data_IF_560645194286
#
_entry.id   IF_560645194286
#
_cell.length_a   1.000
_cell.length_b   1.000
_cell.length_c   1.000
_cell.angle_alpha   90.00
_cell.angle_beta   90.00
_cell.angle_gamma   90.00
#
_symmetry.space_group_name_H-M   'P 1'
#
loop_
_entity.id
_entity.type
_entity.pdbx_description
1 polymer ?
#
# COMPACT_ATOMS: atom_id res chain seq x y z
N UNK A 1 -26.38 -28.60 -12.97
CA UNK A 1 -26.77 -27.57 -13.46
C UNK A 1 -25.69 -26.35 -12.74
N UNK A 2 -25.31 -25.53 -13.74
CA UNK A 2 -24.68 -23.96 -13.71
C UNK A 2 -23.86 -23.79 -14.87
N UNK A 3 -25.09 -23.18 -15.88
CA UNK A 3 -23.92 -22.61 -16.68
C UNK A 3 -23.93 -20.84 -16.37
N UNK A 4 -22.08 -21.22 -16.04
CA UNK A 4 -21.41 -19.87 -16.46
C UNK A 4 -22.23 -18.95 -17.33
N UNK A 5 -22.70 -17.74 -17.13
CA UNK A 5 -22.92 -16.96 -18.31
C UNK A 5 -22.25 -15.52 -18.61
N UNK A 6 -21.62 -15.34 -18.04
CA UNK A 6 -20.61 -14.10 -18.17
C UNK A 6 -19.25 -14.47 -17.20
N UNK A 7 -18.38 -14.25 -17.56
CA UNK A 7 -16.27 -13.27 -17.36
C UNK A 7 -16.49 -12.51 -17.22
N UNK A 8 -15.70 -11.75 -16.19
CA UNK A 8 -15.38 -10.10 -16.14
C UNK A 8 -13.65 -10.09 -15.79
N UNK A 9 -13.40 -9.36 -16.89
CA UNK A 9 -11.53 -9.07 -15.98
C UNK A 9 -11.61 -9.02 -14.96
N UNK A 10 -10.59 -9.40 -14.33
CA UNK A 10 -10.27 -8.93 -12.83
C UNK A 10 -10.61 -9.88 -11.63
N UNK A 11 -11.65 -10.70 -12.02
CA UNK A 11 -11.96 -11.89 -11.09
C UNK A 11 -11.85 -13.03 -11.08
N UNK A 12 -11.27 -13.73 -10.21
CA UNK A 12 -10.54 -15.48 -10.56
C UNK A 12 -11.79 -16.03 -10.09
N UNK A 13 -11.50 -17.36 -11.32
CA UNK A 13 -12.68 -18.43 -11.25
C UNK A 13 -12.23 -19.56 -11.35
N UNK A 14 -12.93 -20.40 -10.28
CA UNK A 14 -12.97 -22.11 -10.22
C UNK A 14 -13.30 -22.63 -11.46
N UNK A 15 -12.55 -23.25 -12.28
CA UNK A 15 -13.32 -25.03 -13.20
C UNK A 15 -13.36 -26.01 -12.25
N UNK A 16 -14.29 -26.32 -12.28
CA UNK A 16 -14.52 -27.64 -11.76
C UNK A 16 -14.79 -28.82 -12.81
N UNK A 17 -13.81 -29.43 -12.91
CA UNK A 17 -13.50 -30.38 -14.01
C UNK A 17 -13.81 -31.80 -13.52
N UNK A 18 -14.45 -32.56 -13.91
CA UNK A 18 -14.83 -34.36 -13.90
C UNK A 18 -14.26 -35.14 -13.68
N UNK A 19 -12.97 -34.80 -14.90
CA UNK A 19 -11.66 -36.32 -14.91
C UNK A 19 -10.74 -35.32 -14.67
N UNK A 20 -9.64 -36.30 -15.03
CA UNK A 20 -8.06 -35.52 -15.07
C UNK A 20 -7.96 -35.17 -16.29
N UNK A 21 -7.39 -33.82 -16.55
CA UNK A 21 -7.65 -33.02 -18.20
C UNK A 21 -6.15 -32.25 -17.73
N UNK A 22 -5.60 -31.82 -19.06
CA UNK A 22 -4.02 -30.98 -19.34
C UNK A 22 -5.19 -29.91 -19.80
N UNK A 23 -4.81 -28.42 -19.40
CA UNK A 23 -5.28 -26.99 -19.65
C UNK A 23 -4.28 -26.21 -20.77
N UNK A 24 -4.62 -26.62 -21.72
CA UNK A 24 -4.11 -25.76 -22.28
C UNK A 24 -4.27 -24.73 -23.28
N UNK A 25 -3.87 -23.46 -22.93
CA UNK A 25 -3.83 -22.52 -23.31
C UNK A 25 -3.20 -22.18 -24.43
N UNK A 26 -3.88 -21.38 -25.57
CA UNK A 26 -3.14 -20.90 -26.86
C UNK A 26 -2.33 -20.05 -27.09
N UNK A 27 -1.41 -20.52 -27.69
CA UNK A 27 -0.40 -19.41 -27.80
C UNK A 27 -1.34 -18.29 -28.89
N UNK A 28 -1.82 -17.54 -28.82
CA UNK A 28 -2.27 -16.56 -29.89
C UNK A 28 -1.03 -15.03 -30.24
N UNK A 29 -0.07 -15.46 -30.97
CA UNK A 29 0.81 -14.29 -31.07
C UNK A 29 0.45 -13.52 -32.31
N UNK A 30 -0.75 -13.21 -31.68
CA UNK A 30 -0.94 -11.10 -32.55
C UNK A 30 -0.40 -10.21 -32.55
N UNK A 31 0.73 -10.29 -33.04
CA UNK A 31 1.37 -8.96 -33.83
C UNK A 31 0.69 -7.89 -33.53
N UNK A 32 0.66 -6.98 -32.29
CA UNK A 32 0.15 -6.25 -31.72
C UNK A 32 1.62 -5.90 -31.72
N UNK A 33 2.13 -4.25 -31.87
CA UNK A 33 2.76 -3.30 -31.57
C UNK A 33 1.92 -2.48 -30.34
N UNK A 34 1.99 -3.55 -29.49
CA UNK A 34 1.25 -3.28 -28.00
C UNK A 34 2.51 -2.24 -27.87
N UNK A 35 2.53 -0.64 -27.34
CA UNK A 35 3.16 0.01 -26.57
C UNK A 35 2.93 -0.94 -25.41
N UNK A 36 4.13 -1.65 -24.90
CA UNK A 36 3.88 -2.10 -23.14
C UNK A 36 3.81 -0.87 -22.76
N UNK A 37 2.49 -1.10 -22.35
CA UNK A 37 2.06 -0.37 -21.28
C UNK A 37 1.95 -1.20 -20.14
N UNK A 38 3.14 -1.86 -19.16
CA UNK A 38 3.12 -2.66 -18.63
C UNK A 38 2.09 -2.16 -17.21
N UNK A 39 0.75 -2.99 -17.71
CA UNK A 39 -0.11 -3.04 -16.42
C UNK A 39 0.35 -4.25 -15.58
N UNK A 40 1.34 -3.79 -14.55
CA UNK A 40 1.63 -4.67 -13.25
C UNK A 40 0.82 -4.53 -13.02
N UNK A 41 0.03 -5.60 -12.47
CA UNK A 41 -0.80 -5.95 -11.50
C UNK A 41 -0.63 -5.41 -10.25
N UNK A 42 -1.62 -4.01 -9.58
CA UNK A 42 -1.40 -3.65 -8.14
C UNK A 42 -1.02 -5.08 -6.81
N UNK A 43 -0.04 -4.87 -6.47
CA UNK A 43 0.05 -6.02 -5.71
C UNK A 43 0.21 -5.45 -4.40
N UNK A 44 -0.76 -5.18 -3.73
CA UNK A 44 -1.66 -4.97 -2.20
C UNK A 44 -0.27 -6.25 -0.60
N UNK A 45 -0.03 -5.19 -0.38
CA UNK A 45 0.76 -5.82 0.57
C UNK A 45 -0.25 -7.04 1.62
N UNK A 46 0.24 -8.25 1.87
CA UNK A 46 -0.39 -8.92 2.59
C UNK A 46 -0.14 -8.39 3.79
N UNK A 47 -0.40 -7.83 5.03
CA UNK A 47 -0.41 -7.67 6.15
C UNK A 47 -1.72 -8.42 7.03
N UNK A 48 -1.37 -9.01 8.19
CA UNK A 48 -2.48 -9.30 8.96
C UNK A 48 -1.99 -8.91 10.21
N UNK A 49 -2.88 -8.43 11.56
CA UNK A 49 -2.66 -8.16 12.82
C UNK A 49 -3.20 -9.40 13.48
N UNK A 50 -2.49 -10.38 14.81
CA UNK A 50 -3.17 -11.21 15.32
C UNK A 50 -4.51 -10.70 16.06
N UNK A 51 -5.47 -11.15 16.13
CA UNK A 51 -7.08 -11.13 16.91
C UNK A 51 -7.05 -11.12 18.24
N UNK A 52 -5.82 -12.00 18.58
CA UNK A 52 -6.05 -12.45 20.02
C UNK A 52 -5.34 -11.62 21.17
N UNK A 53 -4.55 -10.75 20.70
CA UNK A 53 -4.02 -9.90 21.77
C UNK A 53 -4.77 -8.92 22.85
N UNK A 54 -4.09 -9.22 23.82
CA UNK A 54 -4.19 -9.07 25.45
C UNK A 54 -4.39 -7.40 25.58
N UNK A 55 -3.50 -6.66 25.31
CA UNK A 55 -4.02 -4.82 25.42
C UNK A 55 -4.17 -4.25 24.10
N UNK A 56 -4.30 -3.55 24.11
CA UNK A 56 -4.89 -2.29 22.93
C UNK A 56 -4.24 -1.14 22.98
N UNK A 57 -3.79 -0.44 22.17
CA UNK A 57 -4.21 1.32 21.83
C UNK A 57 -5.03 1.67 20.33
N UNK A 58 -5.16 2.99 20.46
CA UNK A 58 -6.07 3.03 19.83
C UNK A 58 -5.33 4.51 19.15
N UNK A 59 -5.34 4.58 17.55
CA UNK A 59 -4.64 5.37 17.12
C UNK A 59 -5.69 6.28 15.45
N UNK A 60 -5.80 7.49 16.12
CA UNK A 60 -6.72 8.49 15.00
C UNK A 60 -6.29 9.26 14.58
N UNK A 61 -5.42 8.94 13.03
CA UNK A 61 -4.78 9.72 12.06
C UNK A 61 -5.72 10.16 10.76
N UNK A 62 -4.73 10.90 9.97
CA UNK A 62 -4.97 11.25 8.78
C UNK A 62 -3.31 11.23 7.75
N UNK A 63 -3.92 10.80 7.11
CA UNK A 63 -2.83 10.25 5.77
C UNK A 63 -2.76 11.50 4.93
N UNK A 64 -1.75 12.38 5.39
CA UNK A 64 -1.13 13.58 4.15
C UNK A 64 0.13 13.64 3.26
N UNK A 65 -0.28 13.85 1.95
CA UNK A 65 0.69 14.03 0.85
C UNK A 65 0.80 15.58 0.65
N UNK A 66 1.67 16.15 -0.76
CA UNK A 66 1.54 17.18 -1.06
C UNK A 66 0.00 17.75 -1.75
N UNK A 67 -0.51 16.56 -1.90
CA UNK A 67 -1.95 17.01 -2.78
C UNK A 67 -3.04 17.23 -1.65
N UNK A 68 -3.10 16.33 -0.16
CA UNK A 68 -3.74 16.61 0.24
C UNK A 68 -4.15 15.53 1.20
N UNK A 69 -4.83 15.30 1.99
CA UNK A 69 -5.44 14.37 3.11
C UNK A 69 -6.16 12.94 1.98
N UNK A 70 -5.05 11.76 2.39
CA UNK A 70 -5.91 10.86 1.45
C UNK A 70 -7.44 10.61 1.81
N UNK A 71 -7.82 10.56 1.13
CA UNK A 71 -9.35 9.63 1.07
C UNK A 71 -10.03 8.57 0.16
N UNK A 72 -8.31 8.06 0.06
CA UNK A 72 -8.28 6.91 -0.91
C UNK A 72 -8.33 5.45 0.29
N UNK A 73 -9.61 4.46 -0.18
CA UNK A 73 -9.38 3.56 0.88
C UNK A 73 -9.15 1.82 0.16
N UNK A 74 -8.30 2.42 -0.47
CA UNK A 74 -7.16 1.06 -1.09
C UNK A 74 -5.59 1.85 -0.54
N UNK A 75 -5.64 3.11 0.09
CA UNK A 75 -4.55 2.97 1.00
C UNK A 75 -4.53 2.48 2.68
N UNK A 76 -3.66 1.97 3.12
CA UNK A 76 -3.55 1.07 4.15
C UNK A 76 -2.16 1.90 5.19
N UNK A 77 -2.79 2.29 6.43
CA UNK A 77 -1.39 2.46 7.09
C UNK A 77 -1.60 0.93 8.31
N UNK A 78 -0.50 0.65 8.59
CA UNK A 78 -0.05 -0.86 9.10
C UNK A 78 0.81 -0.23 10.45
N UNK A 79 0.62 -0.98 11.87
CA UNK A 79 1.55 -0.96 12.59
C UNK A 79 2.24 -1.73 12.62
N UNK A 80 3.36 -2.06 13.26
CA UNK A 80 4.38 -2.80 13.18
C UNK A 80 5.38 -2.61 15.12
N UNK A 81 5.38 -4.23 15.03
CA UNK A 81 6.62 -4.44 16.53
C UNK A 81 6.98 -5.75 16.15
N UNK A 82 8.56 -5.41 16.03
CA UNK A 82 9.85 -6.22 15.67
C UNK A 82 9.21 -6.53 14.51
N UNK A 83 8.92 -5.92 13.91
CA UNK A 83 8.28 -5.98 11.96
C UNK A 83 6.87 -7.41 11.89
N UNK A 84 6.42 -7.41 13.27
CA UNK A 84 5.02 -8.29 13.30
C UNK A 84 4.34 -6.98 12.69
N UNK A 85 3.20 -7.20 11.88
CA UNK A 85 2.08 -6.22 12.15
C UNK A 85 1.27 -6.68 13.37
N UNK A 86 0.93 -5.43 13.94
CA UNK A 86 -0.09 -5.35 15.12
C UNK A 86 -1.63 -4.79 14.92
N UNK A 87 -1.84 -3.78 13.59
CA UNK A 87 -2.64 -3.11 13.13
C UNK A 87 -2.68 -2.76 12.16
N UNK A 88 -4.11 -2.75 11.68
CA UNK A 88 -4.46 -2.17 10.46
C UNK A 88 -5.29 -1.07 9.89
N UNK A 89 -5.63 -0.37 9.18
CA UNK A 89 -6.64 0.28 8.84
C UNK A 89 -6.63 1.36 7.37
N UNK A 90 -7.58 1.54 6.86
CA UNK A 90 -7.75 2.46 5.63
C UNK A 90 -8.49 3.49 6.15
N UNK A 91 -7.97 4.84 5.18
CA UNK A 91 -8.69 6.25 5.20
C UNK A 91 -10.08 6.02 4.77
N UNK A 92 -11.42 6.23 5.56
CA UNK A 92 -12.84 6.40 5.34
C UNK A 92 -12.87 7.12 4.51
N UNK A 93 -13.41 7.49 3.63
CA UNK A 93 -13.89 8.14 2.40
C UNK A 93 -14.92 8.84 2.94
N UNK A 94 -16.04 8.45 3.95
CA UNK A 94 -17.06 9.31 4.43
C UNK A 94 -17.12 9.74 5.69
N UNK A 95 -15.85 10.18 6.58
CA UNK A 95 -15.19 10.93 7.50
C UNK A 95 -13.78 11.61 7.17
N UNK A 96 -14.30 12.26 5.80
CA UNK A 96 -12.97 12.87 5.31
C UNK A 96 -11.31 12.34 5.21
N UNK A 97 -11.20 10.96 5.59
CA UNK A 97 -9.96 10.44 5.21
C UNK A 97 -9.60 10.27 6.65
N UNK A 98 -10.02 9.98 7.43
CA UNK A 98 -9.53 9.83 9.20
C UNK A 98 -9.39 8.33 9.08
N UNK A 99 -8.42 7.84 9.23
CA UNK A 99 -8.09 7.02 9.67
C UNK A 99 -7.82 5.98 11.28
N UNK A 100 -8.71 5.24 11.83
CA UNK A 100 -8.88 4.43 13.30
C UNK A 100 -8.15 3.43 12.95
N UNK A 101 -7.15 3.52 13.57
CA UNK A 101 -6.50 2.20 14.13
C UNK A 101 -6.13 1.63 15.02
N UNK A 102 -6.72 0.47 15.45
CA UNK A 102 -6.40 -0.39 16.47
C UNK A 102 -5.27 -1.72 16.24
N UNK A 103 -4.44 -1.14 17.39
CA UNK A 103 -2.97 -1.99 17.53
C UNK A 103 -2.99 -2.31 18.86
N UNK A 104 -2.66 -3.83 18.97
CA UNK A 104 -2.62 -4.84 19.81
C UNK A 104 -1.10 -5.23 20.47
N UNK A 105 -1.04 -6.06 21.63
CA UNK A 105 0.10 -6.21 22.00
C UNK A 105 -0.04 -7.15 23.09
N UNK A 106 1.12 -7.99 23.47
CA UNK A 106 0.79 -8.86 24.66
C UNK A 106 1.97 -8.50 25.32
N UNK A 107 2.91 -7.65 25.61
CA UNK A 107 3.68 -7.00 26.56
C UNK A 107 2.66 -6.40 27.62
N UNK A 108 3.19 -7.27 28.89
CA UNK A 108 2.85 -6.47 29.83
C UNK A 108 3.35 -5.63 30.37
N UNK A 109 2.75 -5.10 31.46
CA UNK A 109 3.20 -3.95 31.89
C UNK A 109 4.34 -3.54 32.52
N UNK A 110 5.77 -2.48 31.91
CA UNK A 110 6.58 -1.96 32.18
C UNK A 110 7.78 -2.73 31.44
N UNK A 111 6.92 -3.84 30.00
CA UNK A 111 7.85 -3.47 28.92
C UNK A 111 7.46 -2.66 27.91
N UNK A 112 9.09 -2.13 27.55
CA UNK A 112 8.73 -0.96 26.23
C UNK A 112 8.61 -1.70 25.08
N UNK A 113 7.81 -1.58 24.04
CA UNK A 113 7.51 -1.99 23.34
C UNK A 113 7.51 -0.33 21.87
N UNK A 114 7.63 -0.42 21.13
CA UNK A 114 7.69 0.95 20.15
C UNK A 114 7.30 0.21 18.96
N UNK A 115 5.88 0.87 18.35
CA UNK A 115 5.21 0.76 16.99
C UNK A 115 6.17 1.22 15.69
N UNK A 116 6.40 1.01 15.05
CA UNK A 116 6.72 1.42 13.52
C UNK A 116 5.41 1.26 12.52
N UNK A 117 5.33 2.07 11.49
CA UNK A 117 4.45 2.37 10.67
C UNK A 117 4.77 2.54 9.47
N UNK A 118 3.59 1.58 8.60
CA UNK A 118 4.30 1.71 7.26
C UNK A 118 2.64 2.22 6.19
N UNK A 119 2.85 3.26 5.55
CA UNK A 119 1.90 3.48 4.70
C UNK A 119 2.16 2.55 3.06
N UNK A 120 0.98 1.88 2.86
CA UNK A 120 0.61 1.49 1.20
C UNK A 120 -0.10 2.67 0.81
N UNK A 121 0.67 2.91 -0.45
CA UNK A 121 -0.01 3.59 -1.25
C UNK A 121 -0.80 3.41 -2.76
N UNK A 122 -2.35 3.31 -2.80
CA UNK A 122 -2.72 2.08 -3.70
C UNK A 122 -1.81 3.53 -4.85
N UNK A 123 -2.12 3.79 -5.12
CA UNK A 123 -2.40 5.29 -6.40
C UNK A 123 -0.94 4.64 -6.90
N UNK A 124 0.17 4.71 -6.23
CA UNK A 124 1.54 4.03 -6.45
C UNK A 124 1.77 2.89 -6.59
N UNK A 125 1.11 2.22 -5.71
CA UNK A 125 1.78 0.51 -5.85
C UNK A 125 3.08 0.83 -4.76
N UNK A 126 3.15 1.16 -3.84
CA UNK A 126 4.33 1.53 -3.06
C UNK A 126 4.12 1.29 -1.64
N UNK A 127 5.13 0.82 -0.85
CA UNK A 127 5.15 0.50 0.86
C UNK A 127 6.04 1.67 1.11
N UNK A 128 5.66 2.75 1.73
CA UNK A 128 6.47 4.14 2.63
C UNK A 128 6.57 3.28 4.55
N UNK A 129 7.63 3.31 4.54
CA UNK A 129 8.40 2.94 6.07
C UNK A 129 8.49 4.33 6.61
N UNK A 130 7.18 4.70 7.73
CA UNK A 130 7.67 5.82 8.31
C UNK A 130 8.78 5.50 9.36
N UNK A 131 9.58 7.24 9.51
CA UNK A 131 10.25 7.04 10.67
C UNK A 131 10.10 6.97 11.89
N UNK A 132 8.67 8.08 12.26
CA UNK A 132 7.94 8.18 13.26
C UNK A 132 7.54 6.88 13.79
N UNK A 133 7.69 6.72 15.05
CA UNK A 133 7.82 5.34 16.36
C UNK A 133 7.33 6.60 17.39
N UNK A 134 6.00 4.98 18.23
CA UNK A 134 5.07 5.69 19.61
C UNK A 134 5.57 4.36 20.32
N UNK A 135 5.89 4.73 21.71
CA UNK A 135 5.92 3.46 22.50
C UNK A 135 4.08 3.17 22.65
N UNK A 136 4.19 1.82 22.78
CA UNK A 136 3.21 1.33 23.11
C UNK A 136 2.22 1.51 24.33
N UNK A 137 1.32 1.89 25.01
CA UNK A 137 0.87 1.88 25.79
C UNK A 137 -0.78 1.49 25.90
N UNK A 138 -0.73 0.48 26.73
CA UNK A 138 -2.04 -0.56 27.13
C UNK A 138 -3.30 0.70 27.52
N UNK A 139 -4.45 1.03 26.71
CA UNK A 139 -5.50 1.83 26.31
C UNK A 139 -4.98 3.53 26.38
N UNK A 140 -3.75 3.16 25.40
CA UNK A 140 -3.32 4.38 24.91
C UNK A 140 -4.39 5.08 24.24
N UNK A 141 -4.08 5.95 23.66
CA UNK A 141 -4.89 6.85 22.79
C UNK A 141 -3.80 8.24 21.94
N UNK A 142 -3.72 8.39 20.71
CA UNK A 142 -2.78 8.99 19.76
C UNK A 142 -3.42 9.89 18.58
N UNK A 143 -3.98 11.25 18.91
CA UNK A 143 -5.10 11.99 18.35
C UNK A 143 -6.29 11.76 18.55
N UNK A 144 -6.95 12.67 18.07
CA UNK A 144 -8.62 12.70 18.66
C UNK A 144 -9.01 13.48 16.98
N UNK A 145 -10.69 13.53 17.32
CA UNK A 145 -11.27 13.88 16.32
C UNK A 145 -11.06 15.44 16.05
N UNK A 146 -10.44 16.24 16.47
CA UNK A 146 -10.71 17.55 16.78
C UNK A 146 -8.56 17.37 16.06
N UNK A 147 -8.23 16.82 16.79
CA UNK A 147 -6.45 16.94 16.13
C UNK A 147 -6.03 15.48 16.11
N UNK A 148 -6.09 15.02 14.71
CA UNK A 148 -5.79 13.82 14.20
C UNK A 148 -4.05 13.97 14.40
N UNK A 149 -3.67 12.93 14.64
CA UNK A 149 -2.06 12.50 14.31
C UNK A 149 -2.14 12.69 12.96
N UNK A 150 -1.16 13.37 12.26
CA UNK A 150 -1.20 13.53 11.00
C UNK A 150 -0.08 12.63 10.30
N UNK A 151 0.01 12.01 9.45
CA UNK A 151 1.11 11.50 8.89
C UNK A 151 1.74 11.95 7.60
N UNK A 152 2.54 12.89 7.74
CA UNK A 152 3.22 13.02 6.37
C UNK A 152 3.87 12.65 5.55
N UNK A 153 3.18 11.83 4.41
CA UNK A 153 4.32 11.08 3.10
C UNK A 153 4.91 12.17 2.55
N UNK A 154 6.29 12.55 2.62
CA UNK A 154 6.85 12.52 1.73
C UNK A 154 7.35 11.92 1.01
N UNK A 155 7.04 12.27 -0.61
CA UNK A 155 7.31 11.48 -1.59
C UNK A 155 8.27 11.58 -1.80
N UNK A 156 9.68 10.42 -1.71
CA UNK A 156 11.22 10.36 -2.47
C UNK A 156 10.93 10.78 -3.93
N UNK A 157 11.03 12.73 -3.73
CA UNK A 157 11.71 12.82 -4.68
C UNK A 157 12.90 11.74 -5.24
N UNK A 158 12.61 10.70 -6.52
CA UNK A 158 13.93 10.20 -6.98
C UNK A 158 14.99 11.19 -7.65
N UNK A 159 15.64 12.18 -7.10
CA UNK A 159 16.07 13.64 -7.92
C UNK A 159 17.26 12.84 -8.89
N UNK A 160 17.19 11.14 -8.70
CA UNK A 160 18.03 10.55 -9.58
C UNK A 160 16.79 10.43 -11.44
N UNK A 161 15.83 9.73 -11.18
CA UNK A 161 14.67 9.62 -12.03
C UNK A 161 13.91 10.94 -12.25
N UNK A 162 14.89 11.65 -13.33
CA UNK A 162 14.92 13.17 -13.86
C UNK A 162 14.09 12.91 -15.30
N UNK A 163 13.77 12.42 -15.81
CA UNK A 163 12.57 12.32 -17.00
C UNK A 163 11.35 11.59 -16.75
N UNK A 164 11.23 11.28 -15.14
CA UNK A 164 9.80 10.80 -14.66
C UNK A 164 9.40 9.72 -14.86
N UNK A 165 10.47 8.66 -15.69
CA UNK A 165 9.43 7.18 -16.04
C UNK A 165 9.25 6.28 -14.91
N UNK A 166 10.02 6.32 -13.85
CA UNK A 166 9.69 5.36 -12.72
C UNK A 166 10.97 4.58 -12.28
N UNK A 167 12.07 4.89 -13.56
CA UNK A 167 13.24 3.44 -13.95
C UNK A 167 14.62 3.99 -14.04
N UNK A 168 15.43 4.07 -12.42
CA UNK A 168 16.89 4.82 -12.87
C UNK A 168 17.14 4.09 -14.15
N UNK A 169 17.72 4.61 -15.22
CA UNK A 169 18.69 4.08 -16.20
C UNK A 169 19.04 5.50 -17.05
N UNK A 170 19.89 4.51 -18.28
CA UNK A 170 20.46 5.50 -19.23
C UNK A 170 19.15 6.69 -19.84
N UNK A 171 18.34 6.73 -19.74
CA UNK A 171 17.15 7.48 -20.49
C UNK A 171 17.22 8.79 -19.04
N UNK A 172 17.61 8.66 -18.22
CA UNK A 172 17.67 9.78 -17.13
C UNK A 172 18.88 10.39 -17.42
N UNK A 173 20.32 10.17 -17.76
CA UNK A 173 21.37 10.75 -18.21
C UNK A 173 21.26 11.52 -19.23
N UNK A 174 20.61 10.28 -20.48
CA UNK A 174 20.35 10.88 -21.74
C UNK A 174 19.49 12.55 -21.15
N UNK A 175 18.27 12.54 -20.61
CA UNK A 175 17.60 13.59 -20.66
C UNK A 175 18.20 14.58 -20.00
N UNK A 176 19.13 14.05 -18.79
CA UNK A 176 19.74 15.55 -18.23
C UNK A 176 21.00 15.63 -19.51
N UNK A 177 21.23 14.99 -20.44
CA UNK A 177 22.64 15.38 -20.94
C UNK A 177 21.47 16.69 -22.19
N UNK A 178 20.57 16.41 -22.21
CA UNK A 178 19.56 17.33 -23.41
C UNK A 178 19.38 18.20 -22.59
N UNK A 179 19.03 18.62 -21.71
CA UNK A 179 18.14 19.44 -20.55
C UNK A 179 19.70 20.57 -20.36
N UNK A 180 20.88 20.38 -20.04
CA UNK A 180 22.31 20.88 -20.00
C UNK A 180 23.16 21.52 -21.18
N UNK A 181 23.00 20.60 -22.05
CA UNK A 181 23.43 20.88 -24.07
C UNK A 181 22.60 21.58 -25.07
N UNK A 182 21.12 21.45 -24.62
CA UNK A 182 20.78 21.64 -25.94
C UNK A 182 20.49 20.69 -27.18
N UNK A 183 21.09 19.76 -27.30
CA UNK A 183 21.09 18.89 -28.41
C UNK A 183 19.51 18.01 -28.49
N UNK A 184 19.50 17.87 -29.46
CA UNK A 184 18.57 17.14 -29.88
C UNK A 184 19.14 15.59 -30.45
#
# INVERSE_FOLDING_TARGET
>A
MGSLKILQPGDGYIIKVSQDCELKYPDEHTNTQTRKRSIQPRVQPVWTAPGNQQFNMSVIAVIKDSEGISKDSDDILAAFVDGECRGIASPDPSVSGFVFLTIGSNAGSGVEENVTFKVYRANQDTIIDLKENIPFENQGEVGTLDAPWTIMIQEMNDFLDVNKDGVLNLGDVIYLLHIITGIQ
#
